data_IF_614759797980
#
_entry.id   IF_614759797980
#
_cell.length_a   1.000
_cell.length_b   1.000
_cell.length_c   1.000
_cell.angle_alpha   90.00
_cell.angle_beta   90.00
_cell.angle_gamma   90.00
#
_symmetry.space_group_name_H-M   'P 1'
#
loop_
_entity.id
_entity.type
_entity.pdbx_description
1 polymer ?
#
# COMPACT_ATOMS: atom_id res chain seq x y z
N UNK A 1 0.86 -3.22 -25.74
CA UNK A 1 0.43 -4.42 -24.95
C UNK A 1 0.92 -4.14 -23.99
N UNK A 2 2.80 -4.67 -23.20
CA UNK A 2 3.34 -4.52 -22.51
C UNK A 2 3.26 -3.14 -21.59
N UNK A 3 2.83 -2.18 -21.48
CA UNK A 3 2.79 -0.95 -20.63
C UNK A 3 1.32 -1.24 -20.11
N UNK A 4 0.18 -1.54 -20.92
CA UNK A 4 -0.82 -1.73 -20.28
C UNK A 4 -0.80 -3.04 -19.11
N UNK A 5 -0.34 -4.00 -19.52
CA UNK A 5 -0.20 -5.08 -18.26
C UNK A 5 0.89 -4.52 -17.14
N UNK A 6 1.83 -3.89 -17.58
CA UNK A 6 2.59 -2.97 -16.11
C UNK A 6 1.39 -2.23 -15.40
N UNK A 7 0.86 -1.43 -15.61
CA UNK A 7 -0.10 -0.18 -15.31
C UNK A 7 -1.36 -1.33 -14.44
N UNK A 8 -2.24 -2.67 -15.16
CA UNK A 8 -3.05 -2.89 -14.73
C UNK A 8 -2.65 -3.61 -13.90
N UNK A 9 -1.55 -4.84 -13.86
CA UNK A 9 -0.79 -5.84 -12.58
C UNK A 9 -0.02 -4.36 -11.54
N UNK A 10 0.09 -3.54 -11.61
CA UNK A 10 0.34 -2.63 -10.67
C UNK A 10 -0.38 -1.97 -9.94
N UNK A 11 -1.82 -1.85 -10.27
CA UNK A 11 -2.63 -1.36 -10.24
C UNK A 11 -3.68 -2.25 -9.45
N UNK A 12 -3.76 -3.23 -10.11
CA UNK A 12 -4.70 -4.62 -9.19
C UNK A 12 -3.55 -4.55 -8.28
N UNK A 13 -2.49 -5.01 -8.15
CA UNK A 13 -1.94 -4.89 -6.77
C UNK A 13 -2.00 -3.88 -5.80
N UNK A 14 -2.35 -2.69 -6.38
CA UNK A 14 -2.97 -1.65 -5.38
C UNK A 14 -3.86 -1.89 -4.40
N UNK A 15 -4.88 -2.65 -5.31
CA UNK A 15 -6.06 -2.84 -5.02
C UNK A 15 -6.06 -3.87 -4.23
N UNK A 16 -5.39 -4.73 -4.37
CA UNK A 16 -4.93 -5.62 -3.32
C UNK A 16 -4.68 -5.65 -1.93
N UNK A 17 -3.95 -4.33 -1.96
CA UNK A 17 -2.85 -4.06 -0.59
C UNK A 17 -4.13 -3.21 0.31
N UNK A 18 -4.68 -2.40 -0.55
CA UNK A 18 -5.43 -1.74 0.06
C UNK A 18 -6.78 -1.47 0.35
N UNK A 19 -7.19 -2.38 -0.42
CA UNK A 19 -8.94 -3.25 -0.44
C UNK A 19 -9.25 -4.73 0.35
N UNK A 20 -7.96 -5.69 -0.50
CA UNK A 20 -7.89 -6.88 -0.01
C UNK A 20 -7.48 -7.42 1.20
N UNK A 21 -6.08 -6.45 1.29
CA UNK A 21 -5.27 -7.25 3.07
C UNK A 21 -6.46 -6.26 4.20
N UNK A 22 -6.72 -5.93 4.24
CA UNK A 22 -7.96 -5.03 5.14
C UNK A 22 -9.24 -5.47 5.05
N UNK A 23 -9.68 -6.28 3.73
CA UNK A 23 -10.78 -7.00 3.75
C UNK A 23 -10.75 -8.62 4.47
N UNK A 24 -9.84 -9.13 4.02
CA UNK A 24 -9.45 -10.45 4.58
C UNK A 24 -9.28 -10.48 6.15
N UNK A 25 -8.15 -9.56 6.43
CA UNK A 25 -8.04 -9.24 8.26
C UNK A 25 -9.13 -8.72 8.79
N UNK A 26 -9.89 -7.90 8.07
CA UNK A 26 -11.39 -7.26 8.55
C UNK A 26 -12.35 -8.15 9.03
N UNK A 27 -12.18 -9.02 8.33
CA UNK A 27 -13.25 -10.70 8.23
C UNK A 27 -13.60 -11.25 9.85
N UNK A 28 -14.23 -10.87 9.80
CA UNK A 28 -14.81 -11.29 11.03
C UNK A 28 -15.99 -13.21 10.81
N UNK A 29 -14.31 -13.95 11.18
CA UNK A 29 -15.02 -15.20 11.30
C UNK A 29 -15.32 -15.37 13.10
N UNK A 30 -16.95 -15.75 13.20
CA UNK A 30 -17.51 -15.34 14.22
C UNK A 30 -16.91 -14.28 15.17
N UNK A 31 -16.28 -14.48 16.31
CA UNK A 31 -15.93 -13.48 17.50
C UNK A 31 -14.54 -12.94 16.77
N UNK A 32 -13.75 -14.08 16.08
CA UNK A 32 -12.45 -14.14 16.35
C UNK A 32 -12.09 -12.79 14.64
N UNK A 33 -11.34 -11.88 15.19
CA UNK A 33 -10.94 -10.82 14.99
C UNK A 33 -9.63 -11.79 13.83
N UNK A 34 -9.53 -12.19 12.89
CA UNK A 34 -8.11 -12.80 12.06
C UNK A 34 -6.91 -12.50 12.24
N UNK A 35 -7.18 -10.91 12.16
CA UNK A 35 -5.51 -10.35 12.01
C UNK A 35 -6.12 -9.34 12.91
N UNK A 36 -4.71 -9.07 14.55
CA UNK A 36 -5.23 -7.90 15.09
C UNK A 36 -4.47 -6.27 14.01
N UNK A 37 -4.63 -5.52 14.08
CA UNK A 37 -4.50 -3.77 13.57
C UNK A 37 -2.86 -4.20 13.36
N UNK A 38 -1.54 -4.89 14.16
CA UNK A 38 -0.73 -4.27 13.91
C UNK A 38 -0.11 -5.25 12.51
N UNK A 39 -1.04 -6.88 12.18
CA UNK A 39 -0.52 -7.33 11.43
C UNK A 39 -1.08 -7.26 9.87
N UNK A 40 -2.66 -6.23 10.13
CA UNK A 40 -2.60 -5.82 8.84
C UNK A 40 -1.45 -5.03 8.39
N UNK A 41 -1.25 -3.76 8.95
CA UNK A 41 -0.06 -2.59 8.84
C UNK A 41 1.63 -3.44 8.32
N UNK A 42 1.31 -4.88 8.72
CA UNK A 42 2.65 -5.62 8.77
C UNK A 42 2.53 -6.17 7.24
N UNK A 43 1.49 -6.89 6.54
CA UNK A 43 1.34 -7.25 5.78
C UNK A 43 1.39 -6.07 4.56
N UNK A 44 0.80 -5.07 4.98
CA UNK A 44 0.85 -3.96 3.83
C UNK A 44 2.06 -3.52 3.50
N UNK A 45 2.72 -3.10 4.52
CA UNK A 45 4.30 -3.32 4.53
C UNK A 45 4.97 -3.61 3.77
N UNK A 46 5.25 -5.10 3.92
CA UNK A 46 5.57 -6.50 3.28
C UNK A 46 5.19 -6.57 1.66
N UNK A 47 3.94 -6.41 1.37
CA UNK A 47 3.21 -6.62 0.06
C UNK A 47 3.52 -4.61 -0.52
N UNK A 48 3.85 -3.49 0.30
CA UNK A 48 4.71 -2.50 -0.77
C UNK A 48 6.13 -2.87 -0.89
N UNK A 49 6.76 -3.48 -0.06
CA UNK A 49 7.92 -3.47 0.13
C UNK A 49 8.27 -4.30 -1.15
N UNK A 50 7.82 -6.29 -1.22
CA UNK A 50 8.02 -6.28 -2.34
C UNK A 50 7.51 -6.24 -3.55
N UNK A 51 6.42 -5.20 -4.20
CA UNK A 51 6.01 -4.50 -5.02
C UNK A 51 7.02 -3.68 -5.56
N UNK A 52 7.54 -2.77 -4.28
CA UNK A 52 9.04 -1.58 -5.05
C UNK A 52 9.97 -2.67 -5.74
N UNK A 53 10.64 -3.93 -4.85
CA UNK A 53 11.36 -4.47 -5.18
C UNK A 53 11.29 -5.35 -6.29
N UNK A 54 10.19 -5.39 -7.13
CA UNK A 54 9.71 -6.63 -8.32
C UNK A 54 9.59 -5.57 -9.31
N UNK A 55 9.42 -4.53 -8.85
CA UNK A 55 9.26 -3.24 -10.26
C UNK A 55 10.86 -2.75 -10.24
N UNK A 56 11.57 -2.38 -9.37
CA UNK A 56 12.73 -2.24 -9.61
C UNK A 56 13.44 -3.26 -10.22
N UNK A 57 13.79 -4.99 -9.93
CA UNK A 57 14.17 -5.37 -10.69
C UNK A 57 13.68 -5.82 -11.91
N UNK A 58 12.31 -5.83 -12.35
CA UNK A 58 11.95 -5.85 -13.61
C UNK A 58 12.44 -4.55 -14.53
N UNK A 59 12.95 -3.14 -13.90
CA UNK A 59 13.22 -2.18 -14.51
C UNK A 59 14.90 -2.04 -14.62
N UNK A 60 15.77 -3.24 -13.64
CA UNK A 60 17.26 -3.40 -13.91
C UNK A 60 17.53 -4.51 -14.78
N UNK A 61 16.74 -5.69 -14.88
CA UNK A 61 16.77 -6.87 -15.32
C UNK A 61 16.05 -7.23 -16.45
N UNK A 62 14.48 -7.03 -16.80
CA UNK A 62 14.05 -7.45 -17.99
C UNK A 62 13.51 -6.46 -18.79
N UNK A 63 13.56 -4.98 -18.48
CA UNK A 63 13.22 -4.15 -19.65
C UNK A 63 14.33 -3.30 -20.34
N UNK A 64 13.90 -3.93 -21.33
CA UNK A 64 15.12 -3.04 -22.49
C UNK A 64 15.03 -2.14 -22.91
N UNK A 65 13.62 -1.89 -22.86
CA UNK A 65 13.01 -0.36 -23.50
C UNK A 65 13.11 1.01 -22.63
N UNK A 66 13.87 1.48 -22.91
CA UNK A 66 13.51 3.20 -21.67
C UNK A 66 12.29 3.36 -21.39
N UNK A 67 11.10 2.89 -22.28
CA UNK A 67 10.33 3.98 -21.77
C UNK A 67 9.35 3.05 -20.79
N UNK A 68 9.80 1.51 -20.88
CA UNK A 68 9.39 0.61 -20.17
C UNK A 68 9.45 0.53 -18.63
N UNK A 69 11.04 0.82 -18.54
CA UNK A 69 11.70 0.76 -17.67
C UNK A 69 11.32 2.00 -16.88
N UNK A 70 11.39 3.36 -17.60
CA UNK A 70 10.72 4.85 -16.77
C UNK A 70 9.46 4.17 -15.92
N UNK A 71 8.14 4.00 -16.67
CA UNK A 71 7.41 3.32 -16.33
C UNK A 71 7.42 2.38 -14.95
N UNK A 72 8.43 1.41 -14.88
CA UNK A 72 8.28 0.80 -13.60
C UNK A 72 9.38 1.58 -13.04
N UNK A 73 9.94 2.63 -12.81
CA UNK A 73 10.69 2.84 -12.10
C UNK A 73 9.70 3.82 -11.32
N UNK A 74 8.56 5.04 -12.27
CA UNK A 74 7.51 5.55 -11.57
C UNK A 74 6.84 4.59 -10.66
N UNK A 75 6.38 3.31 -11.19
CA UNK A 75 5.88 2.42 -9.72
C UNK A 75 6.86 2.28 -8.79
N UNK A 76 7.82 1.42 -8.56
CA UNK A 76 8.42 1.70 -7.82
C UNK A 76 8.65 3.12 -6.82
N UNK A 77 8.46 4.28 -7.38
CA UNK A 77 8.56 5.48 -6.66
C UNK A 77 7.40 5.62 -6.23
N UNK A 78 5.78 4.89 -6.62
CA UNK A 78 4.40 5.02 -5.81
C UNK A 78 5.03 4.30 -4.91
N UNK A 79 5.05 2.86 -4.97
CA UNK A 79 5.10 1.73 -3.75
C UNK A 79 5.96 2.36 -2.93
N UNK A 80 7.30 2.47 -3.26
CA UNK A 80 8.77 3.26 -1.78
C UNK A 80 7.67 4.59 -1.07
N UNK A 81 6.83 5.37 -2.01
CA UNK A 81 6.20 6.26 -1.24
C UNK A 81 5.65 6.25 -0.34
N UNK A 82 4.51 4.90 -0.52
CA UNK A 82 3.38 4.41 0.19
C UNK A 82 4.22 3.66 1.20
N UNK A 83 5.16 2.95 0.80
CA UNK A 83 5.90 2.57 2.22
C UNK A 83 6.32 3.30 3.06
N UNK A 84 6.95 4.46 2.71
CA UNK A 84 6.90 5.54 3.62
C UNK A 84 6.30 6.49 4.64
N UNK A 85 5.08 6.52 4.00
CA UNK A 85 3.96 6.81 4.70
C UNK A 85 3.47 5.82 5.60
N UNK A 86 3.78 4.54 4.79
CA UNK A 86 3.11 3.49 6.28
C UNK A 86 4.27 3.31 7.03
N UNK A 87 5.21 3.31 6.89
CA UNK A 87 6.19 3.43 8.13
C UNK A 87 6.62 4.26 8.83
N UNK A 88 5.98 5.30 8.19
CA UNK A 88 5.95 6.71 9.22
C UNK A 88 4.92 7.11 10.12
N UNK A 89 3.86 6.35 9.53
CA UNK A 89 2.32 6.23 10.19
C UNK A 89 2.38 5.14 11.61
N UNK A 90 3.37 3.71 10.90
CA UNK A 90 3.57 2.59 12.04
C UNK A 90 4.59 3.33 13.35
N UNK A 91 5.48 4.02 12.85
CA UNK A 91 6.41 4.69 13.76
C UNK A 91 6.09 5.71 14.82
N UNK A 92 4.91 6.20 14.22
CA UNK A 92 4.08 7.73 14.75
C UNK A 92 4.32 8.64 15.00
N UNK A 93 5.03 8.82 13.73
CA UNK A 93 5.67 10.21 12.98
C UNK A 93 4.63 10.59 12.72
N UNK A 94 3.53 9.96 11.24
CA UNK A 94 2.26 10.75 11.56
C UNK A 94 1.01 10.40 12.51
N UNK A 95 1.22 11.58 13.38
CA UNK A 95 -0.09 11.00 14.18
C UNK A 95 -1.20 11.55 13.69
N UNK A 96 -2.46 11.21 13.43
CA UNK A 96 -3.72 12.03 13.11
C UNK A 96 -4.49 12.33 14.31
N UNK A 97 -3.96 12.11 15.32
CA UNK A 97 -4.78 12.58 16.68
C UNK A 97 -5.72 13.80 16.16
N UNK A 98 -4.82 14.93 16.21
CA UNK A 98 -5.41 16.14 15.10
C UNK A 98 -6.93 16.08 14.13
N UNK A 99 -6.70 14.97 13.37
CA UNK A 99 -7.86 14.93 12.67
C UNK A 99 -8.89 14.36 13.35
N UNK A 100 -8.51 12.76 14.60
CA UNK A 100 -9.37 12.43 15.30
C UNK A 100 -10.20 13.07 16.02
N UNK A 101 -9.36 14.02 16.51
CA UNK A 101 -9.85 15.35 17.33
C UNK A 101 -11.51 16.33 16.32
N UNK A 102 -11.01 17.19 15.09
CA UNK A 102 -11.49 17.34 14.24
C UNK A 102 -12.80 16.37 13.95
N UNK A 103 -12.55 15.52 13.76
CA UNK A 103 -14.14 13.90 13.59
C UNK A 103 -14.56 13.83 14.54
N UNK A 104 -14.28 14.08 15.84
CA UNK A 104 -15.06 14.19 16.94
C UNK A 104 -15.46 14.94 17.27
N UNK A 105 -14.94 16.41 17.40
CA UNK A 105 -15.73 17.78 17.42
C UNK A 105 -16.68 17.92 16.43
N UNK A 106 -16.67 18.01 15.19
CA UNK A 106 -17.67 17.53 14.06
C UNK A 106 -18.49 16.79 14.26
N UNK A 107 -18.64 15.41 14.60
CA UNK A 107 -19.53 14.56 15.58
C UNK A 107 -20.34 14.72 16.29
N UNK A 108 -19.74 16.04 17.46
CA UNK A 108 -20.76 16.43 18.79
C UNK A 108 -21.14 17.20 18.58
N UNK A 109 -21.43 18.29 16.94
CA UNK A 109 -21.72 19.15 16.72
C UNK A 109 -23.03 18.67 15.61
N UNK A 110 -23.20 17.86 15.13
CA UNK A 110 -23.99 17.41 14.72
C UNK A 110 -24.88 16.41 14.98
#
# INVERSE_FOLDING_TARGET
MHRLLIQCLNGLLLVIIFIGIPAITSARFGSLQLSSAPKVQLLTLWGLGLAAACNSSAALWLMKDRKDRTLCWKWTFVFGALLAIECAYYNGWLNFNWLKNALQWAQNRF
#
